data_IF_352502626237
#
_entry.id   IF_352502626237
#
_cell.length_a   1.000
_cell.length_b   1.000
_cell.length_c   1.000
_cell.angle_alpha   90.00
_cell.angle_beta   90.00
_cell.angle_gamma   90.00
#
_symmetry.space_group_name_H-M   'P 1'
#
loop_
_entity.id
_entity.type
_entity.pdbx_description
1 polymer ?
#
# COMPACT_ATOMS: atom_id res chain seq x y z
N UNK A 1 -15.79 -24.08 39.02
CA UNK A 1 -14.89 -22.84 39.10
C UNK A 1 -14.92 -23.10 37.30
N UNK A 2 -15.74 -21.93 36.87
CA UNK A 2 -15.44 -21.52 35.24
C UNK A 2 -14.54 -20.90 34.60
N UNK A 3 -13.73 -21.49 34.29
CA UNK A 3 -12.02 -20.86 33.96
C UNK A 3 -12.76 -20.19 32.52
N UNK A 4 -11.64 -19.27 32.29
CA UNK A 4 -11.86 -18.14 30.95
C UNK A 4 -11.07 -18.49 29.89
N UNK A 5 -9.95 -19.72 30.58
CA UNK A 5 -9.35 -20.49 29.24
C UNK A 5 -9.98 -21.68 28.91
N UNK A 6 -9.77 -22.45 27.91
CA UNK A 6 -9.20 -21.46 26.26
C UNK A 6 -10.26 -20.21 26.25
N UNK A 7 -9.60 -19.83 25.40
CA UNK A 7 -10.66 -18.86 24.02
C UNK A 7 -11.44 -19.72 23.10
N UNK A 8 -12.56 -18.96 22.80
CA UNK A 8 -13.26 -19.72 21.89
C UNK A 8 -12.71 -19.00 20.51
N UNK A 9 -13.30 -20.14 19.39
CA UNK A 9 -12.41 -19.28 18.25
C UNK A 9 -13.19 -18.05 17.50
N UNK A 10 -14.14 -17.87 17.92
CA UNK A 10 -15.27 -16.58 17.79
C UNK A 10 -14.77 -15.18 18.94
N UNK A 11 -13.77 -16.01 20.10
CA UNK A 11 -13.62 -15.09 20.98
C UNK A 11 -12.27 -14.65 20.57
N UNK A 12 -10.96 -15.35 20.35
CA UNK A 12 -9.96 -14.91 19.95
C UNK A 12 -9.71 -14.00 18.71
N UNK A 13 -10.68 -14.02 17.55
CA UNK A 13 -10.44 -12.78 16.50
C UNK A 13 -10.90 -11.33 17.05
N UNK A 14 -11.21 -11.41 18.70
CA UNK A 14 -11.28 -10.13 19.41
C UNK A 14 -10.50 -9.83 20.43
N UNK A 15 -9.33 -10.74 20.62
CA UNK A 15 -8.85 -10.50 21.88
C UNK A 15 -7.47 -10.04 21.28
N UNK A 16 -7.06 -9.55 21.68
CA UNK A 16 -5.37 -8.87 21.15
C UNK A 16 -4.46 -9.74 22.23
N UNK A 17 -4.02 -10.55 21.80
CA UNK A 17 -2.75 -10.68 22.28
C UNK A 17 -0.86 -9.95 22.23
N UNK A 18 -1.04 -9.73 23.68
CA UNK A 18 0.36 -8.57 23.83
C UNK A 18 1.28 -9.20 22.84
N UNK A 19 1.99 -10.58 23.49
CA UNK A 19 2.91 -10.84 23.82
C UNK A 19 3.24 -11.93 22.03
N UNK A 20 2.14 -12.02 21.03
CA UNK A 20 2.52 -12.20 19.85
C UNK A 20 2.88 -11.41 18.88
N UNK A 21 3.82 -11.98 17.89
CA UNK A 21 4.27 -10.79 17.06
C UNK A 21 3.47 -10.82 15.92
N UNK A 22 2.82 -11.29 15.56
CA UNK A 22 1.18 -11.15 14.64
C UNK A 22 0.36 -10.33 14.70
N UNK A 23 0.35 -9.17 13.73
CA UNK A 23 -0.62 -8.17 13.43
C UNK A 23 -1.88 -8.98 13.43
N UNK A 24 -2.80 -7.91 14.22
CA UNK A 24 -4.01 -8.56 14.59
C UNK A 24 -4.90 -7.46 13.93
N UNK A 25 -5.76 -8.28 13.21
CA UNK A 25 -6.88 -7.26 12.31
C UNK A 25 -7.30 -5.98 12.63
N UNK A 26 -7.40 -5.71 13.80
CA UNK A 26 -7.77 -4.23 14.86
C UNK A 26 -6.45 -3.10 14.54
N UNK A 27 -5.62 -3.78 14.39
CA UNK A 27 -4.39 -3.33 14.80
C UNK A 27 -3.86 -2.82 13.22
N UNK A 28 -3.79 -3.76 11.93
CA UNK A 28 -3.87 -3.59 10.74
C UNK A 28 -4.88 -2.39 10.19
N UNK A 29 -5.85 -2.12 10.89
CA UNK A 29 -7.38 -1.37 10.50
C UNK A 29 -6.58 0.05 10.58
N UNK A 30 -5.98 0.28 12.05
CA UNK A 30 -5.39 1.51 12.00
C UNK A 30 -4.02 1.90 11.68
N UNK A 31 -3.36 1.13 11.14
CA UNK A 31 -1.95 1.16 10.12
C UNK A 31 -2.54 1.20 8.64
N UNK A 32 -3.47 0.92 8.29
CA UNK A 32 -4.03 0.89 7.07
C UNK A 32 -4.46 2.73 6.49
N UNK A 33 -5.16 2.92 8.00
CA UNK A 33 -5.93 4.41 8.06
C UNK A 33 -4.76 5.59 7.95
N UNK A 34 -3.67 4.97 8.71
CA UNK A 34 -2.16 6.08 9.20
C UNK A 34 -1.73 6.15 7.32
N UNK A 35 -1.42 4.62 6.66
CA UNK A 35 -0.61 4.92 5.59
C UNK A 35 -1.57 5.39 4.91
N UNK A 36 -2.95 5.66 4.58
CA UNK A 36 -3.68 5.77 3.75
C UNK A 36 -3.64 7.64 4.08
N UNK A 37 -3.28 8.11 5.01
CA UNK A 37 -3.33 9.33 5.44
C UNK A 37 -1.98 10.24 4.76
N UNK A 38 -0.87 9.01 4.89
CA UNK A 38 0.11 9.42 4.42
C UNK A 38 0.64 9.33 2.75
N UNK A 39 -0.10 8.80 1.87
CA UNK A 39 -0.31 7.93 0.57
C UNK A 39 -0.59 9.33 -0.29
N UNK A 40 -1.26 10.50 0.10
CA UNK A 40 -1.22 11.37 -0.87
C UNK A 40 0.19 12.20 -0.91
N UNK A 41 0.99 12.39 0.19
CA UNK A 41 2.09 13.43 0.34
C UNK A 41 2.89 12.05 -0.97
N UNK A 42 2.85 11.05 -0.64
CA UNK A 42 3.89 9.81 -0.99
C UNK A 42 3.53 9.74 -2.64
N UNK A 43 2.16 10.04 -3.27
CA UNK A 43 2.24 9.60 -4.69
C UNK A 43 2.68 11.46 -5.30
N UNK A 44 2.09 12.28 -4.41
CA UNK A 44 2.70 13.80 -4.90
C UNK A 44 4.36 14.18 -5.33
N UNK A 45 5.23 13.45 -4.25
CA UNK A 45 6.02 13.19 -4.05
C UNK A 45 7.25 12.52 -5.33
N UNK A 46 6.27 11.38 -5.70
CA UNK A 46 6.72 9.95 -7.13
C UNK A 46 6.20 10.64 -8.16
N UNK A 47 5.11 11.43 -8.41
CA UNK A 47 4.55 12.82 -9.63
C UNK A 47 5.83 13.31 -9.41
N UNK A 48 6.24 14.43 -8.49
CA UNK A 48 7.23 15.61 -8.77
C UNK A 48 8.63 14.99 -9.21
N UNK A 49 9.04 13.79 -9.07
CA UNK A 49 10.60 13.21 -9.03
C UNK A 49 10.15 12.60 -10.50
N UNK A 50 8.74 12.05 -11.14
CA UNK A 50 8.13 11.67 -12.04
C UNK A 50 8.38 12.48 -13.19
N UNK A 51 8.34 13.97 -13.04
CA UNK A 51 8.44 15.20 -13.68
C UNK A 51 9.76 15.79 -14.24
N UNK A 52 10.05 15.45 -12.67
CA UNK A 52 11.95 16.17 -13.15
C UNK A 52 12.43 15.10 -14.12
N UNK A 53 12.41 13.84 -13.92
CA UNK A 53 13.18 13.15 -15.02
C UNK A 53 12.81 12.79 -16.19
N UNK A 54 10.81 13.22 -16.68
CA UNK A 54 10.50 13.44 -17.71
C UNK A 54 11.05 14.73 -18.79
N UNK A 55 11.30 15.93 -17.57
CA UNK A 55 11.47 17.26 -18.48
C UNK A 55 13.30 16.96 -18.61
N UNK A 56 13.81 16.59 -17.59
CA UNK A 56 15.39 16.44 -18.05
C UNK A 56 15.24 15.16 -19.00
N UNK A 57 14.82 14.19 -19.22
CA UNK A 57 14.83 13.46 -20.72
C UNK A 57 14.59 13.98 -22.38
N UNK A 58 13.33 14.80 -21.89
CA UNK A 58 13.00 15.63 -23.23
C UNK A 58 14.19 17.09 -23.40
N UNK A 59 14.68 17.52 -22.17
CA UNK A 59 15.78 18.57 -22.75
C UNK A 59 16.72 17.92 -23.44
N UNK A 60 16.97 17.00 -22.72
CA UNK A 60 18.19 16.10 -23.32
C UNK A 60 18.44 15.60 -24.59
N UNK A 61 16.99 15.39 -24.77
CA UNK A 61 15.89 14.82 -26.47
C UNK A 61 16.48 16.15 -27.08
N UNK A 62 16.20 17.04 -27.02
CA UNK A 62 15.89 18.33 -27.44
C UNK A 62 17.37 18.53 -28.06
N UNK A 63 18.07 18.88 -26.92
CA UNK A 63 19.58 18.91 -26.84
C UNK A 63 20.21 18.33 -27.90
N UNK A 64 20.11 16.67 -28.27
CA UNK A 64 20.76 15.74 -29.11
C UNK A 64 20.27 16.09 -30.42
N UNK A 65 19.22 16.58 -30.63
CA UNK A 65 18.58 16.63 -31.91
C UNK A 65 18.63 17.87 -32.59
N UNK A 66 18.67 18.93 -31.64
CA UNK A 66 19.01 20.45 -32.16
C UNK A 66 20.30 20.47 -32.28
N UNK A 67 21.18 20.13 -32.17
CA UNK A 67 22.62 20.51 -32.50
C UNK A 67 23.13 20.07 -33.73
N UNK A 68 22.50 21.44 -34.36
CA UNK A 68 23.38 22.09 -35.69
C UNK A 68 24.43 22.88 -35.74
N UNK A 69 25.46 22.69 -36.78
CA UNK A 69 26.41 23.05 -36.59
C UNK A 69 26.73 23.79 -38.36
N UNK A 70 26.29 24.91 -38.29
CA UNK A 70 26.36 25.70 -39.55
C UNK A 70 27.61 26.23 -40.35
N UNK A 71 28.11 25.71 -41.16
CA UNK A 71 29.52 26.33 -42.30
C UNK A 71 28.76 26.92 -42.95
N UNK A 72 28.20 28.72 -43.02
CA UNK A 72 28.33 29.31 -44.00
C UNK A 72 29.82 29.52 -44.32
N UNK A 73 30.14 29.13 -45.63
CA UNK A 73 31.07 30.02 -46.71
C UNK A 73 30.04 30.64 -47.39
N UNK A 74 30.18 31.97 -47.48
CA UNK A 74 29.53 32.90 -48.29
C UNK A 74 30.61 33.67 -48.78
N UNK A 75 30.78 33.61 -50.18
CA UNK A 75 31.63 34.12 -51.13
C UNK A 75 30.80 35.21 -52.25
N UNK A 76 30.93 36.26 -51.20
CA UNK A 76 29.62 37.61 -51.90
C UNK A 76 31.25 38.30 -53.22
N UNK A 77 30.99 37.89 -54.47
CA UNK A 77 32.30 38.58 -55.35
C UNK A 77 31.17 39.55 -55.94
N UNK A 78 31.24 41.08 -55.80
CA UNK A 78 30.54 42.15 -55.86
C UNK A 78 31.65 43.02 -56.75
N UNK A 79 31.61 42.46 -58.02
CA UNK A 79 32.32 43.33 -59.11
C UNK A 79 31.53 44.63 -59.21
N UNK A 80 31.45 45.91 -59.35
CA UNK A 80 30.87 47.05 -59.22
C UNK A 80 31.86 47.83 -60.32
N UNK A 81 31.42 47.72 -62.01
CA UNK A 81 31.93 48.38 -62.84
C UNK A 81 31.20 49.68 -63.28
N UNK A 82 32.16 50.72 -62.97
CA UNK A 82 31.27 52.51 -63.37
C UNK A 82 31.54 52.54 -64.88
N UNK A 83 30.77 52.60 -65.79
CA UNK A 83 31.31 53.89 -67.19
C UNK A 83 30.92 55.16 -67.07
N UNK A 84 31.73 55.30 -67.49
CA UNK A 84 32.06 57.44 -67.69
C UNK A 84 32.85 58.26 -66.90
N UNK A 85 32.66 59.75 -68.44
CA UNK A 85 34.24 60.12 -67.32
C UNK A 85 34.04 61.18 -66.59
N UNK A 86 32.79 61.17 -65.70
CA UNK A 86 32.52 62.54 -65.66
C UNK A 86 32.88 62.77 -63.80
N UNK A 87 33.25 63.65 -63.74
CA UNK A 87 34.21 63.89 -61.92
C UNK A 87 32.90 63.16 -60.83
N UNK A 88 31.50 62.77 -60.87
CA UNK A 88 31.11 61.76 -59.81
C UNK A 88 31.29 60.38 -60.27
N UNK A 89 31.67 60.07 -61.46
CA UNK A 89 31.88 58.84 -61.99
C UNK A 89 33.25 58.48 -60.82
N UNK A 90 34.34 59.35 -60.94
CA UNK A 90 35.59 58.95 -60.79
C UNK A 90 35.40 59.04 -58.95
N UNK A 91 34.96 60.19 -58.67
CA UNK A 91 34.64 59.85 -56.88
C UNK A 91 33.97 58.35 -56.39
N UNK A 92 33.21 57.81 -57.35
CA UNK A 92 32.28 56.68 -57.46
C UNK A 92 33.21 56.05 -57.21
N UNK A 93 34.25 55.40 -58.60
CA UNK A 93 35.59 54.47 -58.47
C UNK A 93 36.11 55.16 -57.41
N UNK A 94 37.15 56.04 -56.25
CA UNK A 94 37.39 56.07 -56.14
C UNK A 94 37.25 55.79 -54.80
N UNK A 95 35.84 55.87 -54.36
CA UNK A 95 35.17 55.32 -53.07
C UNK A 95 35.06 53.55 -53.14
N UNK A 96 34.39 53.29 -54.04
CA UNK A 96 34.00 51.96 -54.09
C UNK A 96 35.31 50.97 -54.62
N UNK A 97 36.70 51.24 -55.06
CA UNK A 97 37.93 51.04 -55.34
C UNK A 97 38.85 50.13 -53.93
N UNK A 98 38.52 51.39 -52.89
CA UNK A 98 39.17 50.67 -51.53
C UNK A 98 37.96 49.83 -50.90
N UNK A 99 36.60 49.30 -51.65
CA UNK A 99 35.44 48.46 -51.08
C UNK A 99 35.54 47.35 -51.99
N UNK A 100 36.63 47.30 -52.72
CA UNK A 100 37.12 45.62 -53.76
C UNK A 100 37.49 45.31 -53.31
N UNK A 101 37.84 44.80 -51.87
CA UNK A 101 38.26 43.70 -51.01
C UNK A 101 37.19 42.20 -50.83
N UNK A 102 37.83 41.44 -51.30
CA UNK A 102 36.87 39.98 -51.44
C UNK A 102 36.96 39.49 -49.69
N UNK A 103 35.97 39.70 -48.71
CA UNK A 103 36.00 39.29 -47.61
C UNK A 103 35.76 38.17 -47.39
N UNK A 104 36.33 37.47 -47.43
CA UNK A 104 36.43 35.53 -46.89
C UNK A 104 36.55 36.06 -45.45
N UNK A 105 35.32 35.94 -44.85
CA UNK A 105 35.86 35.81 -43.52
C UNK A 105 34.71 34.32 -43.47
N UNK A 106 35.53 33.29 -43.14
CA UNK A 106 34.76 31.92 -42.34
C UNK A 106 34.32 32.52 -41.12
N UNK A 107 32.86 32.47 -40.93
CA UNK A 107 32.08 32.67 -39.68
C UNK A 107 31.51 31.17 -39.35
N UNK A 108 32.32 30.52 -39.11
CA UNK A 108 31.71 29.81 -37.60
C UNK A 108 30.66 30.14 -36.48
N UNK A 109 29.56 30.17 -36.56
CA UNK A 109 28.24 30.41 -35.93
C UNK A 109 27.74 29.00 -35.02
N UNK A 110 28.09 28.32 -33.70
CA UNK A 110 27.45 27.48 -33.02
C UNK A 110 25.87 28.04 -32.27
N UNK A 111 25.45 26.68 -32.66
CA UNK A 111 23.36 27.46 -31.88
C UNK A 111 23.99 26.78 -30.25
N UNK A 112 25.23 26.55 -29.83
CA UNK A 112 25.27 26.13 -28.38
C UNK A 112 25.17 26.86 -27.34
N UNK A 113 25.32 28.19 -27.82
CA UNK A 113 24.55 29.96 -27.02
C UNK A 113 23.36 29.46 -26.82
N UNK A 114 22.33 28.86 -27.51
CA UNK A 114 20.67 28.74 -27.41
C UNK A 114 20.31 27.76 -27.15
N UNK A 115 21.30 26.47 -26.86
CA UNK A 115 20.83 25.05 -26.65
C UNK A 115 20.49 24.81 -24.86
N UNK A 116 19.40 24.70 -24.55
CA UNK A 116 18.86 24.59 -22.83
C UNK A 116 19.79 23.38 -22.42
N UNK A 117 21.22 23.70 -21.44
CA UNK A 117 21.25 23.04 -20.56
C UNK A 117 20.51 21.88 -19.77
N UNK A 118 20.40 21.31 -19.78
CA UNK A 118 19.60 20.48 -18.93
C UNK A 118 20.54 19.92 -17.58
N UNK A 119 19.93 20.67 -16.68
CA UNK A 119 20.33 20.42 -14.92
C UNK A 119 19.29 20.06 -14.42
N UNK A 120 19.45 18.87 -14.15
CA UNK A 120 19.16 17.74 -13.86
C UNK A 120 19.38 17.63 -11.85
N UNK A 121 18.39 17.09 -10.99
CA UNK A 121 18.95 17.26 -9.89
C UNK A 121 19.94 16.03 -9.37
N UNK A 122 20.54 16.35 -8.95
CA UNK A 122 21.83 15.73 -8.58
C UNK A 122 21.41 14.22 -7.75
N UNK A 123 21.72 13.20 -8.09
CA UNK A 123 21.68 11.84 -7.05
C UNK A 123 21.59 12.26 -5.51
N UNK A 124 22.59 13.17 -4.79
CA UNK A 124 22.31 12.93 -3.24
C UNK A 124 21.07 14.32 -2.94
N UNK A 125 20.70 14.75 -3.77
CA UNK A 125 19.47 15.49 -3.49
C UNK A 125 18.58 14.78 -4.03
N UNK A 126 18.13 13.86 -4.64
CA UNK A 126 16.92 13.13 -4.71
C UNK A 126 17.37 11.77 -3.56
N UNK A 127 18.62 11.74 -3.01
CA UNK A 127 18.63 10.56 -1.47
C UNK A 127 17.93 11.10 -0.49
N UNK A 128 18.71 12.80 -0.17
CA UNK A 128 17.87 13.56 0.97
C UNK A 128 16.65 13.55 1.02
N UNK A 129 15.42 13.85 -0.56
CA UNK A 129 14.53 14.30 -0.69
C UNK A 129 13.82 12.74 -0.22
N UNK A 130 14.09 11.47 -0.54
CA UNK A 130 13.26 10.53 -0.75
C UNK A 130 13.78 9.63 0.45
N UNK A 131 15.09 10.01 1.90
CA UNK A 131 15.37 9.08 2.47
C UNK A 131 14.54 9.64 3.80
N UNK A 132 14.22 10.60 4.22
CA UNK A 132 12.95 10.54 4.98
C UNK A 132 11.92 9.95 5.07
N UNK A 133 11.32 10.63 3.52
CA UNK A 133 9.87 10.09 3.30
C UNK A 133 10.07 8.04 3.68
N UNK A 134 10.68 7.82 3.25
CA UNK A 134 11.12 6.33 3.30
C UNK A 134 10.84 5.94 4.42
N UNK A 135 11.66 6.92 5.68
CA UNK A 135 11.80 6.33 7.26
C UNK A 135 10.30 6.69 7.64
N UNK A 136 9.50 8.01 7.29
CA UNK A 136 8.77 8.12 7.76
C UNK A 136 7.28 6.86 7.09
N UNK A 137 7.37 6.64 6.11
CA UNK A 137 6.53 5.15 5.92
C UNK A 137 7.05 4.00 6.52
N UNK A 138 8.16 3.45 6.86
CA UNK A 138 8.66 3.13 7.76
C UNK A 138 8.63 2.92 9.10
N UNK A 139 8.41 4.39 9.74
CA UNK A 139 7.86 4.38 10.63
C UNK A 139 5.83 4.16 11.06
N UNK A 140 5.58 4.89 9.97
CA UNK A 140 3.91 4.09 9.70
C UNK A 140 3.81 2.37 10.11
N UNK A 141 4.72 1.75 9.75
CA UNK A 141 4.58 0.70 9.74
C UNK A 141 4.81 -0.31 11.00
N UNK A 142 5.94 0.88 11.54
CA UNK A 142 6.50 -0.01 12.99
C UNK A 142 6.01 0.77 14.01
N UNK A 143 5.08 1.84 13.86
CA UNK A 143 3.70 2.11 15.09
C UNK A 143 3.60 1.67 15.96
N UNK A 144 2.88 -0.13 15.27
CA UNK A 144 1.97 -0.58 16.03
C UNK A 144 2.99 -1.40 17.53
N UNK A 145 4.09 -1.71 16.99
CA UNK A 145 4.88 -1.87 18.25
C UNK A 145 5.83 -0.86 19.56
N UNK A 146 5.37 0.53 19.02
CA UNK A 146 5.38 1.31 20.11
C UNK A 146 4.50 1.87 21.08
N UNK A 147 3.15 1.33 20.63
CA UNK A 147 1.60 0.78 21.17
C UNK A 147 1.71 0.21 21.51
N UNK A 148 2.32 -0.99 21.66
CA UNK A 148 2.03 -2.50 22.03
C UNK A 148 3.25 -1.68 23.34
N UNK A 149 4.30 -1.14 23.59
CA UNK A 149 4.96 -1.38 24.47
C UNK A 149 5.02 -0.17 25.13
N UNK A 150 3.86 0.51 24.84
CA UNK A 150 3.49 1.93 25.60
C UNK A 150 2.95 1.00 26.78
N UNK A 151 1.88 -0.17 26.38
CA UNK A 151 1.05 -0.88 27.54
C UNK A 151 2.11 -1.75 27.57
N UNK A 152 3.19 -1.88 27.83
CA UNK A 152 4.16 -2.78 28.58
C UNK A 152 4.51 -1.83 29.86
N UNK A 153 5.31 -0.56 29.38
CA UNK A 153 5.54 0.28 30.27
C UNK A 153 4.88 1.00 31.38
N UNK A 154 2.92 1.20 30.85
CA UNK A 154 2.20 1.83 31.86
C UNK A 154 1.59 0.49 33.04
N UNK A 155 1.87 -0.79 32.09
CA UNK A 155 1.42 -2.25 32.78
C UNK A 155 2.90 -2.37 34.74
N UNK A 156 3.94 -2.07 34.06
CA UNK A 156 5.06 -2.03 34.44
C UNK A 156 4.68 -0.46 35.93
N UNK A 157 4.68 0.47 35.43
CA UNK A 157 4.74 1.65 36.35
C UNK A 157 3.01 2.09 37.13
N UNK A 158 2.29 1.10 37.03
CA UNK A 158 0.83 1.90 37.24
C UNK A 158 0.09 0.18 37.51
N UNK A 159 0.57 -1.06 38.42
CA UNK A 159 0.09 -2.15 38.45
C UNK A 159 -1.41 -2.26 38.41
N UNK A 160 -1.69 -1.44 39.79
CA UNK A 160 -3.41 -0.98 40.17
C UNK A 160 -4.11 -0.84 38.99
N UNK A 161 -3.32 0.25 38.54
CA UNK A 161 -4.69 0.45 37.10
C UNK A 161 -5.01 -1.15 36.03
N UNK A 162 -3.88 -1.25 35.95
CA UNK A 162 -4.16 -2.21 35.06
C UNK A 162 -4.18 -3.43 35.09
N UNK A 163 -4.62 -4.02 36.64
CA UNK A 163 -5.20 -4.93 37.24
C UNK A 163 -7.01 -4.56 37.08
N UNK A 164 -7.29 -3.37 37.04
CA UNK A 164 -8.64 -2.46 37.14
C UNK A 164 -9.23 -2.87 35.95
N UNK A 165 -8.20 -3.11 34.58
CA UNK A 165 -8.46 -3.03 33.07
C UNK A 165 -8.34 -4.64 33.01
N UNK A 166 -7.68 -5.76 33.36
CA UNK A 166 -7.56 -6.98 33.16
C UNK A 166 -9.18 -7.74 33.71
N UNK A 167 -9.36 -7.45 35.19
CA UNK A 167 -10.45 -7.41 36.03
C UNK A 167 -11.42 -7.00 34.67
N UNK A 168 -11.75 -5.96 34.34
CA UNK A 168 -12.49 -5.72 33.38
C UNK A 168 -13.11 -6.24 32.23
N UNK A 169 -11.51 -6.97 31.29
CA UNK A 169 -11.77 -7.67 30.15
C UNK A 169 -12.44 -8.91 30.49
N UNK A 170 -11.65 -9.14 31.70
CA UNK A 170 -12.16 -10.95 32.20
C UNK A 170 -13.39 -10.61 32.28
N UNK A 171 -14.73 -10.07 33.46
CA UNK A 171 -16.02 -9.97 33.66
C UNK A 171 -16.78 -9.50 32.56
N UNK A 172 -16.23 -8.95 31.45
CA UNK A 172 -16.80 -8.50 29.92
C UNK A 172 -16.50 -9.70 29.30
N UNK A 173 -15.85 -10.35 29.37
CA UNK A 173 -15.44 -11.95 28.55
C UNK A 173 -16.58 -12.57 29.10
N UNK A 174 -16.43 -12.60 30.22
CA UNK A 174 -17.29 -13.65 30.88
C UNK A 174 -19.07 -13.54 30.73
N UNK A 175 -19.45 -12.46 30.67
CA UNK A 175 -20.81 -11.76 30.54
C UNK A 175 -20.91 -11.61 28.90
N UNK A 176 -19.77 -12.10 27.67
CA UNK A 176 -20.19 -12.28 26.69
C UNK A 176 -20.34 -13.46 26.31
N UNK A 177 -19.61 -14.65 26.83
CA UNK A 177 -19.62 -16.04 27.22
C UNK A 177 -21.20 -16.23 27.70
N UNK A 178 -21.72 -15.96 28.60
CA UNK A 178 -23.07 -16.03 29.14
C UNK A 178 -24.32 -15.54 28.14
N UNK A 179 -24.28 -14.28 27.43
CA UNK A 179 -24.90 -13.73 26.35
C UNK A 179 -25.26 -14.74 25.42
N UNK A 180 -23.57 -14.69 24.77
CA UNK A 180 -24.00 -16.35 23.42
C UNK A 180 -24.39 -17.52 23.68
N UNK A 181 -23.93 -18.48 25.09
CA UNK A 181 -24.74 -19.68 25.96
C UNK A 181 -26.47 -19.49 25.53
N UNK A 182 -26.47 -18.18 25.79
CA UNK A 182 -28.07 -17.75 26.27
C UNK A 182 -29.16 -17.67 24.90
N UNK A 183 -28.23 -17.30 24.19
CA UNK A 183 -28.68 -16.71 22.42
C UNK A 183 -28.62 -18.34 21.84
N UNK A 184 -27.71 -19.26 22.05
CA UNK A 184 -27.42 -20.35 21.33
C UNK A 184 -28.96 -21.34 22.24
N UNK A 185 -28.49 -21.47 23.00
CA UNK A 185 -30.02 -22.16 24.10
C UNK A 185 -31.01 -21.75 23.04
N UNK A 186 -31.75 -20.45 23.09
CA UNK A 186 -32.99 -20.05 22.69
C UNK A 186 -32.89 -20.15 21.28
N UNK A 187 -31.62 -20.37 20.32
CA UNK A 187 -31.53 -20.97 19.28
C UNK A 187 -31.75 -22.39 18.93
N UNK A 188 -31.15 -23.57 19.78
CA UNK A 188 -31.23 -24.71 19.22
C UNK A 188 -33.00 -24.99 20.12
N UNK A 189 -33.51 -24.45 21.06
CA UNK A 189 -34.91 -24.64 21.55
C UNK A 189 -35.85 -24.42 20.48
N UNK A 190 -35.24 -23.34 19.84
CA UNK A 190 -36.14 -23.31 18.72
C UNK A 190 -36.57 -24.34 17.30
N UNK A 191 -35.11 -24.52 17.23
CA UNK A 191 -34.89 -25.76 15.86
C UNK A 191 -35.45 -27.17 16.49
N UNK A 192 -34.99 -27.18 17.95
CA UNK A 192 -36.02 -28.76 18.56
C UNK A 192 -37.29 -28.77 18.18
N UNK A 193 -38.15 -27.38 18.45
CA UNK A 193 -39.46 -27.46 18.11
C UNK A 193 -39.95 -27.41 17.10
N UNK A 194 -39.03 -27.37 16.03
CA UNK A 194 -39.51 -27.00 14.78
C UNK A 194 -39.45 -28.70 14.36
N UNK A 195 -40.21 -29.52 13.27
CA UNK A 195 -40.51 -30.67 12.63
C UNK A 195 -38.86 -31.20 11.87
N UNK A 196 -38.00 -32.38 11.83
CA UNK A 196 -37.04 -32.16 11.28
C UNK A 196 -37.23 -32.17 9.56
N UNK A 197 -36.37 -31.13 9.31
CA UNK A 197 -36.96 -30.99 7.79
C UNK A 197 -36.20 -32.11 6.91
N UNK A 198 -36.81 -32.90 5.73
CA UNK A 198 -36.45 -33.73 4.81
C UNK A 198 -35.02 -33.39 4.68
N UNK A 199 -34.37 -33.10 4.38
CA UNK A 199 -32.74 -32.18 4.26
C UNK A 199 -31.99 -33.28 5.17
N UNK A 200 -32.40 -33.30 6.96
CA UNK A 200 -31.69 -33.32 7.31
C UNK A 200 -32.22 -35.41 7.71
N UNK A 201 -32.88 -35.53 7.87
CA UNK A 201 -32.86 -36.87 7.60
C UNK A 201 -32.45 -37.93 6.37
N UNK A 202 -32.16 -36.92 4.96
CA UNK A 202 -31.70 -37.56 3.85
C UNK A 202 -29.82 -37.71 4.12
N UNK A 203 -29.44 -35.99 4.49
CA UNK A 203 -27.68 -36.16 4.89
C UNK A 203 -27.82 -37.27 6.11
N UNK A 204 -28.44 -37.88 7.17
CA UNK A 204 -28.28 -38.71 7.99
C UNK A 204 -28.22 -40.10 7.59
N UNK A 205 -29.49 -40.42 6.56
CA UNK A 205 -29.49 -41.43 6.02
C UNK A 205 -28.53 -42.24 4.96
N UNK A 206 -28.17 -40.54 3.87
CA UNK A 206 -26.69 -41.02 3.18
C UNK A 206 -25.49 -41.32 4.33
N UNK A 207 -25.59 -40.51 5.37
CA UNK A 207 -24.09 -40.87 6.00
C UNK A 207 -24.11 -42.34 6.78
N UNK A 208 -25.24 -43.20 6.72
CA UNK A 208 -25.37 -44.39 7.18
C UNK A 208 -24.59 -45.38 6.27
N UNK A 209 -24.97 -45.00 5.15
CA UNK A 209 -25.20 -46.21 3.61
C UNK A 209 -23.64 -45.51 3.15
N UNK A 210 -22.63 -44.63 3.25
CA UNK A 210 -21.65 -44.38 2.76
C UNK A 210 -20.93 -43.82 4.01
N UNK A 211 -19.81 -44.79 4.30
CA UNK A 211 -18.37 -44.17 5.22
C UNK A 211 -17.92 -43.29 4.41
N UNK A 212 -17.13 -43.73 3.60
CA UNK A 212 -16.07 -42.37 2.68
C UNK A 212 -17.18 -40.88 3.01
N UNK A 213 -18.33 -40.50 3.07
CA UNK A 213 -18.61 -39.56 3.35
C UNK A 213 -18.92 -38.99 5.06
N UNK A 214 -18.30 -39.90 5.63
CA UNK A 214 -18.31 -39.91 7.36
C UNK A 214 -17.14 -38.65 7.57
N UNK A 215 -15.98 -39.00 6.50
CA UNK A 215 -14.68 -37.88 6.31
C UNK A 215 -15.16 -36.40 5.83
N UNK A 216 -16.05 -36.35 4.72
CA UNK A 216 -16.50 -34.87 4.45
C UNK A 216 -17.34 -34.35 5.18
N UNK A 217 -18.33 -35.03 5.58
CA UNK A 217 -19.50 -34.38 6.32
C UNK A 217 -19.40 -34.77 7.84
N UNK A 218 -17.97 -34.24 8.41
CA UNK A 218 -17.92 -34.70 9.85
C UNK A 218 -19.08 -33.60 10.86
N UNK A 219 -19.51 -34.34 11.96
CA UNK A 219 -20.60 -33.23 12.96
C UNK A 219 -19.91 -32.42 13.56
N UNK A 220 -20.98 -31.43 13.55
CA UNK A 220 -20.57 -29.64 14.24
C UNK A 220 -21.33 -29.92 15.42
N UNK A 221 -20.48 -29.08 16.64
CA UNK A 221 -21.52 -29.51 17.98
C UNK A 221 -22.40 -28.48 17.43
N UNK A 222 -23.55 -28.95 18.56
CA UNK A 222 -24.98 -28.19 17.96
C UNK A 222 -24.91 -26.31 18.54
N UNK A 223 -24.01 -26.38 19.92
CA UNK A 223 -24.08 -25.01 20.05
C UNK A 223 -22.72 -24.20 19.65
N UNK A 224 -21.80 -24.89 19.21
CA UNK A 224 -20.38 -24.15 19.24
C UNK A 224 -20.00 -23.87 17.72
N UNK A 225 -20.64 -25.10 16.33
CA UNK A 225 -20.50 -25.16 15.46
C UNK A 225 -19.33 -25.73 15.04
N UNK A 226 -18.18 -25.84 16.22
CA UNK A 226 -16.58 -26.73 16.35
C UNK A 226 -16.59 -27.93 15.53
N UNK A 227 -16.09 -28.05 14.50
CA UNK A 227 -16.30 -29.56 14.02
C UNK A 227 -15.91 -31.05 14.76
N UNK A 228 -16.32 -31.93 14.62
CA UNK A 228 -16.39 -33.61 15.47
C UNK A 228 -14.53 -33.26 15.71
N UNK A 229 -14.27 -33.61 16.42
CA UNK A 229 -13.21 -33.84 17.98
C UNK A 229 -13.21 -35.39 18.67
N UNK A 230 -12.51 -36.08 18.84
CA UNK A 230 -12.77 -37.58 19.51
C UNK A 230 -13.53 -37.15 20.90
N UNK A 231 -13.24 -36.44 21.51
CA UNK A 231 -13.65 -35.24 22.88
C UNK A 231 -14.80 -35.08 22.45
N UNK A 232 -15.62 -35.35 21.34
CA UNK A 232 -17.21 -34.20 21.98
C UNK A 232 -17.99 -35.36 22.76
N UNK A 233 -19.06 -34.79 23.14
CA UNK A 233 -19.75 -35.93 24.24
C UNK A 233 -21.29 -35.42 23.53
N UNK A 234 -21.82 -37.19 23.10
CA UNK A 234 -23.01 -37.08 22.66
C UNK A 234 -24.27 -36.63 23.93
N UNK A 235 -25.29 -36.36 23.52
CA UNK A 235 -26.23 -36.04 24.32
C UNK A 235 -26.52 -37.57 25.17
N UNK A 236 -27.09 -37.71 26.15
CA UNK A 236 -27.18 -38.92 26.82
C UNK A 236 -29.26 -39.82 26.85
N UNK A 237 -29.61 -38.55 26.10
CA UNK A 237 -31.15 -39.52 24.90
C UNK A 237 -30.00 -40.00 24.52
N UNK A 238 -30.45 -41.37 23.90
CA UNK A 238 -30.81 -41.85 22.75
C UNK A 238 -31.47 -41.55 21.43
N UNK A 239 -32.36 -40.56 21.52
CA UNK A 239 -33.48 -39.63 20.32
C UNK A 239 -33.11 -38.43 20.36
N UNK A 240 -31.67 -38.42 20.67
CA UNK A 240 -31.14 -36.93 20.41
C UNK A 240 -30.14 -37.02 19.51
N UNK A 241 -30.19 -36.84 18.31
CA UNK A 241 -28.70 -36.71 17.47
C UNK A 241 -27.81 -35.40 18.38
N UNK A 242 -28.02 -34.65 18.75
CA UNK A 242 -27.24 -33.72 19.35
C UNK A 242 -25.76 -34.24 20.04
N UNK A 243 -24.64 -33.10 19.48
CA UNK A 243 -23.57 -33.67 19.48
C UNK A 243 -22.99 -32.22 20.24
N UNK A 244 -22.28 -32.03 21.45
CA UNK A 244 -22.00 -31.11 22.12
C UNK A 244 -20.27 -31.25 22.28
N UNK A 245 -19.41 -30.11 22.31
CA UNK A 245 -17.99 -30.11 22.80
C UNK A 245 -17.89 -29.87 23.98
N UNK A 246 -17.01 -30.46 24.68
CA UNK A 246 -16.38 -30.69 26.15
C UNK A 246 -16.67 -29.28 26.63
N UNK A 247 -16.46 -28.25 26.51
CA UNK A 247 -16.45 -26.41 26.75
C UNK A 247 -18.24 -26.69 26.43
N UNK A 248 -18.96 -27.30 25.83
CA UNK A 248 -20.07 -26.68 25.68
C UNK A 248 -21.33 -27.86 26.16
N UNK A 249 -21.10 -28.24 26.99
CA UNK A 249 -21.57 -29.66 27.25
C UNK A 249 -22.10 -29.45 29.54
#
# INVERSE_FOLDING_TARGET
>A
KRTLLPLLREETSSFIFPCNPAVQRPELQHMVLELLRCMPLLLCLFFVIGLDHFIFSILSIIQHHSFTEYSYQTSHHLSVNVMGTSLMAELLRSTIGALNASFDTEVETSNLACLPQPTGMTRQQYLNTCLPLGALALLCLVQVYPFRLRRAIASFYFPKREKTRVLFLYNKLLRQRKNFLYLQRGRVARQARQPPGLGTLLLQWCRQRWPCLRRCLRRRCTLCGKPETPWHQPCPNPDCVALYCEWCW
#
